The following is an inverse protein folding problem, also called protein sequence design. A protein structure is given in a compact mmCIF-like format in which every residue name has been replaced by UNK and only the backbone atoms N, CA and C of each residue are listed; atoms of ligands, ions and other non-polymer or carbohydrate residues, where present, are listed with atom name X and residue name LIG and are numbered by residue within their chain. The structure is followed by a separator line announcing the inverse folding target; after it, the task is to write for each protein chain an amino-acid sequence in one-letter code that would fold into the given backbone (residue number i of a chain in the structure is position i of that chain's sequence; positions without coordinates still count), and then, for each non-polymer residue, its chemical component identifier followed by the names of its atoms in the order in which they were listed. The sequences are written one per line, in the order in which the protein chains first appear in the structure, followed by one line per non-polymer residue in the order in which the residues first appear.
data_IF_395838918544
#
_entry.id   IF_395838918544
#
_cell.length_a   1.000
_cell.length_b   1.000
_cell.length_c   1.000
_cell.angle_alpha   90.00
_cell.angle_beta   90.00
_cell.angle_gamma   90.00
#
_symmetry.space_group_name_H-M   'P 1'
#
loop_
_entity.id
_entity.type
_entity.pdbx_description
1 polymer ?
#
# COMPACT_ATOMS: atom_id res chain seq x y z
N UNK A 1 0.51 -40.02 -54.84
CA UNK A 1 -0.47 -38.84 -53.93
C UNK A 1 -0.95 -38.64 -52.78
N UNK A 2 -0.35 -38.64 -51.84
CA UNK A 2 -0.69 -38.25 -50.52
C UNK A 2 0.36 -36.99 -49.94
N UNK A 3 1.12 -36.23 -50.80
CA UNK A 3 1.70 -35.29 -50.11
C UNK A 3 1.10 -33.99 -50.03
N UNK A 4 0.03 -33.67 -50.49
CA UNK A 4 -0.69 -32.35 -50.40
C UNK A 4 -1.71 -32.63 -48.67
N UNK A 5 -2.05 -33.38 -48.27
CA UNK A 5 -2.65 -33.91 -47.28
C UNK A 5 -2.25 -33.79 -45.88
N UNK A 6 -1.01 -34.19 -46.08
CA UNK A 6 -0.17 -34.02 -44.87
C UNK A 6 0.80 -32.56 -44.39
N UNK A 7 0.68 -31.83 -45.73
CA UNK A 7 0.72 -29.91 -45.40
C UNK A 7 0.42 -29.33 -44.83
N UNK A 8 -1.09 -29.88 -45.28
CA UNK A 8 -2.70 -29.28 -44.99
C UNK A 8 -3.29 -29.16 -43.45
N UNK A 9 -3.02 -30.76 -43.01
CA UNK A 9 -3.20 -30.66 -41.91
C UNK A 9 -1.82 -29.98 -40.59
N UNK A 10 -0.65 -30.03 -41.29
CA UNK A 10 0.22 -29.47 -40.26
C UNK A 10 0.01 -27.39 -41.01
N UNK A 11 -0.74 -27.30 -41.87
CA UNK A 11 -0.60 -25.73 -41.57
C UNK A 11 -1.84 -25.23 -40.50
N UNK A 12 -3.15 -26.38 -40.91
CA UNK A 12 -4.37 -26.34 -39.88
C UNK A 12 -3.29 -26.25 -38.56
N UNK A 13 -2.80 -27.39 -37.79
CA UNK A 13 -2.32 -27.75 -36.72
C UNK A 13 -1.31 -26.19 -36.09
N UNK A 14 -0.71 -25.68 -37.06
CA UNK A 14 0.17 -24.52 -37.26
C UNK A 14 -0.64 -23.12 -36.99
N UNK A 15 -1.52 -23.30 -37.32
CA UNK A 15 -2.82 -22.02 -37.33
C UNK A 15 -3.39 -22.36 -35.86
N UNK A 16 -3.84 -23.34 -35.83
CA UNK A 16 -4.44 -23.86 -33.99
C UNK A 16 -3.57 -23.40 -32.95
N UNK A 17 -2.08 -23.96 -32.91
CA UNK A 17 -1.57 -23.41 -31.83
C UNK A 17 -1.06 -21.88 -32.16
N UNK A 18 -0.78 -21.11 -33.28
CA UNK A 18 -0.81 -19.53 -33.35
C UNK A 18 -2.03 -19.27 -32.89
N UNK A 19 -2.89 -19.19 -32.92
CA UNK A 19 -4.76 -19.28 -32.59
C UNK A 19 -4.74 -19.22 -30.68
N UNK A 20 -3.93 -20.46 -30.30
CA UNK A 20 -3.91 -20.51 -28.67
C UNK A 20 -2.99 -20.20 -28.31
N UNK A 21 -1.50 -19.58 -28.85
CA UNK A 21 -0.59 -18.45 -28.30
C UNK A 21 -0.75 -17.51 -28.11
N UNK A 22 -2.32 -16.42 -29.16
CA UNK A 22 -2.36 -15.25 -28.76
C UNK A 22 -3.93 -15.17 -27.77
N UNK A 23 -4.09 -16.03 -27.05
CA UNK A 23 -4.81 -15.87 -26.29
C UNK A 23 -4.15 -15.94 -24.69
N UNK A 24 -3.71 -14.20 -24.62
CA UNK A 24 -3.07 -14.02 -23.62
C UNK A 24 -3.63 -13.99 -22.80
N UNK A 25 -3.85 -14.64 -21.14
CA UNK A 25 -4.73 -14.35 -19.99
C UNK A 25 -4.87 -12.72 -19.89
N UNK A 26 -6.04 -11.99 -20.20
CA UNK A 26 -6.23 -10.66 -19.79
C UNK A 26 -5.96 -10.88 -17.88
N UNK A 27 -5.06 -10.21 -17.48
CA UNK A 27 -5.20 -9.82 -15.67
C UNK A 27 -6.67 -9.69 -15.74
N UNK A 28 -7.59 -10.04 -15.22
CA UNK A 28 -8.85 -9.36 -15.13
C UNK A 28 -8.66 -9.64 -13.05
N UNK A 29 -8.97 -8.32 -12.79
CA UNK A 29 -8.85 -8.03 -11.23
C UNK A 29 -10.03 -8.51 -11.18
N UNK A 30 -10.57 -8.41 -9.73
CA UNK A 30 -11.99 -8.16 -9.18
C UNK A 30 -12.55 -6.92 -8.96
N UNK A 31 -13.53 -6.69 -9.27
CA UNK A 31 -14.05 -5.46 -8.08
C UNK A 31 -13.01 -4.91 -7.02
N UNK A 32 -13.62 -6.20 -5.99
CA UNK A 32 -12.78 -5.59 -5.05
C UNK A 32 -11.50 -5.24 -4.41
N UNK A 33 -10.88 -6.32 -5.57
CA UNK A 33 -9.37 -6.19 -5.68
C UNK A 33 -8.88 -4.43 -5.71
N UNK A 34 -9.86 -3.66 -6.67
CA UNK A 34 -9.35 -2.34 -7.24
C UNK A 34 -9.81 -1.20 -6.59
N UNK A 35 -10.45 -1.52 -4.94
CA UNK A 35 -11.29 -0.68 -4.75
C UNK A 35 -11.98 -0.82 -3.18
N UNK A 36 -12.88 -0.18 -2.98
CA UNK A 36 -13.99 -0.22 -1.42
C UNK A 36 -15.29 0.70 -1.69
N UNK A 37 -16.37 -0.11 -0.99
CA UNK A 37 -17.24 0.84 -0.84
C UNK A 37 -17.21 2.05 0.20
N UNK A 38 -17.85 3.02 0.17
CA UNK A 38 -17.50 3.93 0.94
C UNK A 38 -18.27 3.44 2.47
N UNK A 39 -17.78 4.34 3.50
CA UNK A 39 -18.52 3.74 4.57
C UNK A 39 -18.14 1.96 4.83
N UNK A 40 -16.89 1.46 4.61
CA UNK A 40 -16.23 0.21 4.50
C UNK A 40 -14.90 0.56 4.89
N UNK A 41 -14.47 1.98 5.67
CA UNK A 41 -13.19 1.47 6.03
C UNK A 41 -12.82 1.12 7.53
N UNK A 42 -12.10 0.89 7.71
CA UNK A 42 -11.62 0.90 9.59
C UNK A 42 -11.40 2.02 9.80
N UNK A 43 -11.61 2.23 10.94
CA UNK A 43 -11.17 3.34 12.34
C UNK A 43 -10.79 3.04 13.01
N UNK A 44 -9.74 3.99 13.38
CA UNK A 44 -8.68 4.19 13.89
C UNK A 44 -9.20 4.37 15.90
N UNK A 45 -8.82 3.86 16.81
CA UNK A 45 -9.18 3.96 17.89
C UNK A 45 -8.66 4.28 18.61
N UNK A 46 -8.30 5.30 19.60
CA UNK A 46 -6.79 5.50 20.80
C UNK A 46 -7.75 6.15 22.43
N UNK A 47 -7.17 6.01 22.71
CA UNK A 47 -7.20 6.01 24.41
C UNK A 47 -5.97 6.39 25.54
N UNK A 48 -6.23 6.61 26.65
CA UNK A 48 -4.88 6.76 27.01
C UNK A 48 -5.60 6.17 28.72
N UNK A 49 -4.96 5.15 29.01
CA UNK A 49 -4.33 4.41 30.29
C UNK A 49 -3.58 3.77 31.10
N UNK A 50 -3.80 2.54 32.56
CA UNK A 50 -2.39 2.96 33.12
C UNK A 50 -2.69 1.11 32.67
N UNK A 51 -1.53 0.38 32.43
CA UNK A 51 -1.03 -0.71 32.83
C UNK A 51 0.01 -0.87 34.31
N UNK A 52 -0.89 -1.60 35.21
CA UNK A 52 -0.32 -1.79 36.64
C UNK A 52 0.34 -3.60 36.22
N UNK A 53 0.97 -3.84 37.89
CA UNK A 53 1.55 -5.14 38.18
C UNK A 53 3.21 -5.05 37.45
N UNK A 54 3.72 -3.94 36.99
CA UNK A 54 5.19 -4.01 36.66
C UNK A 54 5.96 -3.90 37.64
N UNK A 55 7.08 -5.28 37.57
CA UNK A 55 7.94 -5.47 38.48
C UNK A 55 8.92 -4.73 38.87
N UNK A 56 9.03 -2.87 38.99
CA UNK A 56 9.66 -2.24 38.96
C UNK A 56 10.55 -1.77 37.82
N UNK A 57 9.67 -2.02 36.65
CA UNK A 57 9.91 -0.70 35.35
C UNK A 57 9.06 -0.50 35.01
N UNK A 58 8.10 0.17 35.71
CA UNK A 58 6.94 1.06 35.27
C UNK A 58 7.79 2.80 35.52
N UNK A 59 7.48 3.77 35.63
CA UNK A 59 7.40 5.05 35.36
C UNK A 59 8.15 5.64 36.67
N UNK A 60 9.20 6.47 36.15
CA UNK A 60 10.18 7.16 37.72
C UNK A 60 9.53 8.45 38.20
N UNK A 61 8.47 8.61 37.38
CA UNK A 61 8.57 10.50 37.29
C UNK A 61 6.30 10.38 37.20
N UNK A 62 6.09 10.29 38.20
CA UNK A 62 4.49 10.33 38.62
C UNK A 62 3.78 10.87 38.12
N UNK A 63 3.79 12.26 37.68
CA UNK A 63 2.71 13.53 37.03
C UNK A 63 1.88 12.22 36.25
N UNK A 64 2.21 11.83 35.11
CA UNK A 64 1.00 11.53 33.80
C UNK A 64 0.53 10.32 34.90
N UNK A 65 1.35 9.39 35.69
CA UNK A 65 0.66 8.27 36.05
C UNK A 65 -0.24 8.54 37.10
N UNK A 66 -0.01 9.49 37.80
CA UNK A 66 -0.91 9.93 39.09
C UNK A 66 -2.01 10.90 38.52
N UNK A 67 -1.87 11.53 37.83
CA UNK A 67 -3.45 11.85 37.20
C UNK A 67 -4.38 10.59 36.62
N UNK A 68 -3.62 10.07 35.46
CA UNK A 68 -4.60 8.90 35.05
C UNK A 68 -4.95 7.95 36.46
N UNK A 69 -3.74 7.60 37.56
CA UNK A 69 -4.76 6.84 38.32
C UNK A 69 -5.47 7.44 39.66
N UNK A 70 -5.55 8.81 39.29
CA UNK A 70 -6.70 9.72 40.25
C UNK A 70 -7.88 9.48 39.33
N UNK A 71 -7.57 9.41 38.01
CA UNK A 71 -9.33 9.31 36.86
C UNK A 71 -9.76 7.93 37.31
N UNK A 72 -8.96 7.16 37.43
CA UNK A 72 -9.45 5.58 37.34
C UNK A 72 -10.31 5.06 39.27
N UNK A 73 -8.94 6.33 40.18
CA UNK A 73 -9.73 5.58 41.50
C UNK A 73 -10.73 6.58 41.33
N UNK A 74 -11.38 7.03 41.22
CA UNK A 74 -12.25 8.31 41.13
C UNK A 74 -13.09 7.59 40.52
N UNK A 75 -12.85 6.77 39.37
CA UNK A 75 -14.47 6.12 38.75
C UNK A 75 -14.37 5.10 39.80
N UNK A 76 -13.83 4.41 40.91
CA UNK A 76 -14.05 3.43 41.31
C UNK A 76 -14.63 4.01 43.02
N UNK A 77 -14.55 4.94 43.17
CA UNK A 77 -15.28 6.33 44.37
C UNK A 77 -14.10 6.06 45.82
N UNK A 78 -12.89 5.80 45.00
CA UNK A 78 -11.62 6.09 46.07
C UNK A 78 -10.66 7.74 45.42
N UNK A 79 -11.04 8.42 46.12
CA UNK A 79 -10.13 9.78 46.13
C UNK A 79 -8.73 9.49 46.90
N UNK A 80 -7.58 10.26 46.02
CA UNK A 80 -6.94 10.30 47.02
C UNK A 80 -6.46 11.03 47.71
N UNK A 81 -6.06 11.28 48.43
CA UNK A 81 -5.61 13.04 49.24
C UNK A 81 -4.89 13.68 48.34
N UNK A 82 -5.11 15.23 48.46
CA UNK A 82 -4.16 15.73 48.06
C UNK A 82 -2.95 15.90 48.64
N UNK A 83 -1.40 15.52 47.53
CA UNK A 83 -0.49 15.55 47.88
C UNK A 83 -0.09 14.69 48.20
N UNK A 84 -0.61 13.17 48.30
CA UNK A 84 -0.05 11.75 47.76
C UNK A 84 0.11 11.69 46.72
N UNK A 85 1.71 11.20 46.61
CA UNK A 85 2.12 11.20 45.53
C UNK A 85 3.18 9.20 45.53
N UNK A 86 1.76 8.46 44.97
CA UNK A 86 2.66 7.20 45.07
C UNK A 86 3.95 6.56 44.11
N UNK A 87 4.74 6.88 44.52
CA UNK A 87 6.39 6.48 44.04
C UNK A 87 6.06 4.87 43.44
N UNK A 88 5.30 4.60 42.65
CA UNK A 88 5.17 3.30 42.08
C UNK A 88 5.58 2.90 41.05
N UNK A 89 6.85 2.41 40.29
CA UNK A 89 7.63 1.65 39.40
C UNK A 89 6.81 0.14 39.05
N UNK A 90 5.58 0.29 39.86
CA UNK A 90 4.59 -0.80 39.14
C UNK A 90 3.76 -0.44 38.47
N UNK A 91 3.64 0.84 38.12
CA UNK A 91 2.58 1.22 37.09
C UNK A 91 3.00 2.47 35.87
N UNK A 92 2.54 2.09 34.48
CA UNK A 92 3.17 2.86 33.76
C UNK A 92 1.86 3.78 32.71
N UNK A 93 2.28 4.59 32.51
CA UNK A 93 1.09 5.29 31.81
C UNK A 93 1.20 4.91 30.23
N UNK A 94 0.01 4.79 29.52
CA UNK A 94 0.15 3.94 28.63
C UNK A 94 -0.70 4.89 27.12
N UNK A 95 -0.38 4.83 26.03
CA UNK A 95 -1.30 4.89 24.95
C UNK A 95 -2.03 3.80 24.81
N UNK A 96 -2.82 3.53 24.36
CA UNK A 96 -3.71 2.35 23.50
C UNK A 96 -4.24 2.31 22.42
N UNK A 97 -4.27 1.74 21.45
CA UNK A 97 -4.68 1.99 20.14
C UNK A 97 -5.11 1.11 19.32
N UNK A 98 -6.02 0.57 18.73
CA UNK A 98 -6.50 -0.43 18.37
C UNK A 98 -7.23 0.07 16.84
N UNK A 99 -7.63 -1.28 15.90
CA UNK A 99 -8.17 -0.93 14.84
C UNK A 99 -9.50 -1.42 14.55
N UNK A 100 -10.83 -0.33 14.99
CA UNK A 100 -12.39 -1.35 14.44
C UNK A 100 -12.42 -1.00 12.90
N UNK A 101 -12.54 -2.35 12.77
CA UNK A 101 -13.05 -3.10 11.31
C UNK A 101 -14.54 -2.25 11.00
N UNK A 102 -14.86 -1.92 9.74
CA UNK A 102 -16.01 -2.12 8.94
C UNK A 102 -17.45 -2.49 9.46
N UNK A 103 -18.12 -2.37 9.75
CA UNK A 103 -19.42 -2.71 10.06
C UNK A 103 -19.30 -3.63 11.82
N UNK A 104 -18.63 -2.85 12.33
CA UNK A 104 -18.48 -3.53 13.84
C UNK A 104 -19.32 -3.99 14.42
N UNK A 105 -19.73 -4.95 15.23
CA UNK A 105 -20.81 -4.83 16.19
C UNK A 105 -20.65 -5.06 17.59
N UNK A 106 -21.53 -4.17 18.44
CA UNK A 106 -20.99 -4.87 19.96
C UNK A 106 -20.99 -5.71 20.17
N UNK A 107 -19.78 -6.18 21.23
CA UNK A 107 -19.69 -7.46 21.59
C UNK A 107 -18.42 -7.69 21.11
N UNK A 108 -18.10 -7.35 19.90
CA UNK A 108 -17.36 -7.92 19.36
C UNK A 108 -15.55 -7.58 19.71
N UNK A 109 -14.64 -8.52 19.54
CA UNK A 109 -13.85 -8.95 20.36
C UNK A 109 -12.08 -8.20 18.92
N UNK A 110 -11.80 -6.95 19.72
CA UNK A 110 -10.32 -6.60 18.83
C UNK A 110 -9.03 -6.21 19.63
N UNK A 111 -8.34 -6.52 18.71
CA UNK A 111 -6.99 -6.77 18.97
C UNK A 111 -6.50 -5.95 19.40
N UNK A 112 -5.42 -5.29 20.56
CA UNK A 112 -4.78 -3.78 21.04
C UNK A 112 -3.60 -3.67 20.93
N UNK A 113 -2.79 -2.53 20.43
CA UNK A 113 -1.42 -2.37 21.33
C UNK A 113 -1.47 -1.08 21.82
N UNK A 114 -0.40 -1.58 22.78
CA UNK A 114 -0.10 -1.20 24.39
C UNK A 114 1.34 -0.39 24.20
N UNK A 115 1.58 1.34 24.23
CA UNK A 115 2.39 1.64 24.38
C UNK A 115 2.96 2.41 25.53
N UNK A 116 3.88 2.24 26.01
CA UNK A 116 3.95 3.23 27.12
C UNK A 116 4.28 4.96 26.71
N UNK A 117 3.77 6.00 27.62
CA UNK A 117 4.08 6.94 27.13
C UNK A 117 5.02 7.93 27.97
N UNK A 118 5.22 6.74 29.31
CA UNK A 118 6.38 7.72 30.38
C UNK A 118 7.84 7.01 30.06
N UNK A 119 8.51 6.98 31.70
CA UNK A 119 9.82 6.51 31.14
C UNK A 119 9.92 5.02 31.59
N UNK A 120 8.72 4.69 31.34
CA UNK A 120 8.48 2.78 31.57
C UNK A 120 9.68 1.74 30.65
N UNK A 121 10.40 1.02 31.37
CA UNK A 121 11.77 0.39 30.67
C UNK A 121 10.72 -0.54 30.13
N UNK A 122 9.74 -1.07 30.75
CA UNK A 122 9.40 -2.40 30.15
C UNK A 122 7.83 -2.49 30.56
N UNK A 123 6.72 -3.13 29.53
CA UNK A 123 5.87 -3.40 30.24
C UNK A 123 5.01 -4.78 30.19
N UNK A 124 6.09 -5.69 30.48
CA UNK A 124 6.10 -7.16 30.44
C UNK A 124 5.79 -7.38 32.06
N UNK A 125 4.82 -8.36 31.70
CA UNK A 125 4.10 -9.14 33.03
C UNK A 125 3.21 -7.85 33.55
N UNK A 126 2.59 -6.67 33.11
CA UNK A 126 1.40 -5.52 33.08
C UNK A 126 0.37 -6.02 33.01
N UNK A 127 -0.68 -6.13 33.19
CA UNK A 127 -1.95 -5.94 33.00
C UNK A 127 -2.74 -4.57 32.38
N UNK A 128 -3.21 -3.78 31.46
CA UNK A 128 -3.96 -3.19 31.09
C UNK A 128 -5.66 -3.03 32.49
N UNK A 129 -5.76 -1.83 33.02
CA UNK A 129 -6.53 -1.53 33.57
C UNK A 129 -7.76 -0.62 32.11
N UNK A 130 -9.07 -1.32 33.01
CA UNK A 130 -10.55 -1.07 31.70
C UNK A 130 -10.41 0.11 31.32
N UNK A 131 -10.36 0.80 30.40
CA UNK A 131 -10.14 2.39 29.85
C UNK A 131 -10.98 2.49 28.39
N UNK A 132 -11.49 3.28 28.24
CA UNK A 132 -12.65 3.37 26.62
C UNK A 132 -11.53 3.86 25.61
N UNK A 133 -11.97 3.11 24.52
CA UNK A 133 -11.20 3.46 23.44
C UNK A 133 -11.86 4.84 22.44
N UNK A 134 -11.70 6.12 22.55
CA UNK A 134 -12.67 7.12 21.20
C UNK A 134 -11.75 6.86 19.88
N UNK A 135 -13.14 7.52 19.53
CA UNK A 135 -12.85 7.43 18.20
C UNK A 135 -12.23 9.12 17.62
N UNK A 136 -12.18 9.31 16.53
CA UNK A 136 -11.84 10.84 16.03
C UNK A 136 -12.78 11.87 16.17
N UNK A 137 -13.81 11.94 16.54
CA UNK A 137 -15.28 12.53 16.81
C UNK A 137 -15.52 12.64 18.48
N UNK A 138 -14.42 11.64 19.82
CA UNK A 138 -14.91 11.71 20.72
C UNK A 138 -14.66 11.09 21.27
N UNK A 139 -16.05 9.86 20.51
CA UNK A 139 -17.03 9.02 21.37
C UNK A 139 -16.29 7.65 21.55
N UNK A 140 -16.32 7.20 22.41
CA UNK A 140 -16.11 6.01 22.96
C UNK A 140 -16.99 5.03 22.42
N UNK A 141 -16.13 4.17 21.26
CA UNK A 141 -16.56 3.27 20.26
C UNK A 141 -15.97 1.49 21.01
N UNK A 142 -15.23 0.94 21.86
CA UNK A 142 -14.83 -0.02 22.40
C UNK A 142 -14.42 0.37 24.02
N UNK A 143 -14.07 -0.55 25.08
CA UNK A 143 -13.39 -0.51 26.05
C UNK A 143 -12.33 -1.61 25.99
N UNK A 144 -11.02 -1.44 26.40
CA UNK A 144 -10.20 -2.42 26.74
C UNK A 144 -9.61 -2.36 27.62
N UNK A 145 -8.82 -3.87 28.02
CA UNK A 145 -8.58 -4.14 29.54
C UNK A 145 -7.75 -5.56 28.87
N UNK A 146 -6.95 -6.04 29.54
CA UNK A 146 -6.42 -7.29 29.61
C UNK A 146 -4.50 -7.43 30.45
N UNK A 147 -3.98 -8.43 29.85
CA UNK A 147 -2.87 -8.86 30.25
C UNK A 147 -2.03 -8.76 29.09
N UNK A 148 -0.91 -7.93 29.03
CA UNK A 148 -0.43 -7.70 28.32
C UNK A 148 1.12 -8.86 27.65
N UNK A 149 1.17 -9.26 26.09
CA UNK A 149 1.89 -10.14 25.52
C UNK A 149 3.47 -8.90 25.30
N UNK A 150 4.08 -8.91 25.63
CA UNK A 150 5.34 -8.01 25.43
C UNK A 150 6.55 -8.85 24.48
N UNK A 151 6.92 -8.71 23.37
CA UNK A 151 7.61 -9.07 22.75
C UNK A 151 9.13 -8.37 22.93
N UNK A 152 10.07 -9.49 23.26
CA UNK A 152 11.56 -8.54 24.10
C UNK A 152 12.31 -8.83 25.06
N UNK A 153 13.72 -8.47 25.03
CA UNK A 153 13.96 -8.63 26.69
C UNK A 153 14.61 -7.38 27.14
N UNK A 154 14.48 -7.02 28.07
CA UNK A 154 15.49 -5.49 28.34
C UNK A 154 15.97 -6.24 29.84
N UNK A 155 17.55 -6.35 29.41
CA UNK A 155 18.13 -6.59 30.90
C UNK A 155 19.55 -5.07 31.04
N UNK A 156 18.79 -4.93 32.43
CA UNK A 156 20.32 -3.83 32.77
C UNK A 156 21.11 -4.78 33.88
N UNK A 157 22.34 -4.74 33.61
CA UNK A 157 23.32 -5.09 34.48
C UNK A 157 23.71 -4.17 35.78
N UNK A 158 23.78 -4.97 36.82
CA UNK A 158 24.08 -4.10 37.76
C UNK A 158 25.62 -3.07 37.61
N UNK A 159 26.45 -3.11 36.56
CA UNK A 159 27.34 -2.03 35.85
C UNK A 159 26.54 -1.00 35.01
N UNK A 160 25.82 -1.06 35.31
CA UNK A 160 25.20 0.05 34.18
C UNK A 160 25.07 -0.44 32.82
N UNK A 161 25.36 -1.32 32.03
CA UNK A 161 25.11 -1.92 30.96
C UNK A 161 23.72 -2.36 30.73
N UNK A 162 23.12 -1.88 29.21
CA UNK A 162 21.72 -2.39 29.05
C UNK A 162 21.49 -2.80 27.30
N UNK A 163 21.29 -3.99 27.67
CA UNK A 163 21.06 -4.65 27.09
C UNK A 163 19.71 -4.89 26.32
N UNK A 164 18.86 -4.06 24.92
CA UNK A 164 17.49 -4.11 24.39
C UNK A 164 17.61 -5.44 23.45
N UNK A 165 16.60 -6.33 23.48
CA UNK A 165 16.63 -7.11 22.34
C UNK A 165 14.73 -6.40 21.96
N UNK A 166 14.77 -6.35 20.92
CA UNK A 166 13.12 -5.66 20.63
C UNK A 166 12.99 -4.21 21.72
N UNK A 167 11.66 -3.76 21.32
CA UNK A 167 11.49 -2.91 22.37
C UNK A 167 10.18 -3.54 23.17
N UNK A 168 10.64 -3.27 24.77
CA UNK A 168 9.33 -3.97 25.59
C UNK A 168 9.17 -2.68 26.50
N UNK A 169 8.67 -1.71 25.84
CA UNK A 169 7.84 -0.57 26.02
C UNK A 169 6.63 -0.74 25.38
N UNK A 170 6.63 -1.22 24.75
CA UNK A 170 5.32 -1.96 23.57
C UNK A 170 4.38 -3.10 23.30
N UNK A 171 2.95 -3.82 24.27
CA UNK A 171 2.62 -4.80 24.27
C UNK A 171 1.52 -4.78 23.47
N UNK A 172 1.25 -6.18 23.55
CA UNK A 172 -0.08 -6.49 22.65
C UNK A 172 -1.21 -7.30 23.76
N UNK A 173 -2.33 -7.22 23.56
CA UNK A 173 -3.38 -7.95 24.01
C UNK A 173 -4.42 -8.29 23.23
N UNK A 174 -4.26 -9.75 22.81
CA UNK A 174 -4.68 -10.37 21.83
C UNK A 174 -6.64 -10.45 22.47
N UNK A 175 -7.62 -9.88 21.29
CA UNK A 175 -8.81 -9.51 21.76
C UNK A 175 -8.59 -8.80 22.87
N UNK A 176 -7.95 -7.56 23.24
CA UNK A 176 -8.23 -6.76 23.96
C UNK A 176 -9.01 -5.68 24.90
N UNK A 177 -9.62 -5.25 23.41
CA UNK A 177 -10.87 -4.75 23.57
C UNK A 177 -12.55 -5.11 22.39
N UNK A 178 -13.63 -5.25 23.53
CA UNK A 178 -14.81 -5.31 23.46
C UNK A 178 -15.48 -4.08 22.61
N UNK A 179 -16.15 -3.85 21.48
CA UNK A 179 -16.47 -2.86 20.95
C UNK A 179 -18.25 -2.70 21.67
N UNK A 180 -18.28 -1.59 22.20
CA UNK A 180 -19.61 -0.60 22.84
C UNK A 180 -20.64 -0.63 21.90
N UNK A 181 -20.23 0.47 21.06
CA UNK A 181 -20.97 1.19 19.91
C UNK A 181 -20.42 0.99 18.48
N UNK A 182 -21.38 0.87 17.55
CA UNK A 182 -20.82 0.70 16.12
C UNK A 182 -20.76 2.02 15.61
N UNK A 183 -20.06 1.96 14.29
CA UNK A 183 -19.79 3.30 13.62
C UNK A 183 -21.35 3.47 12.73
N UNK A 184 -21.89 4.48 12.20
CA UNK A 184 -23.07 4.53 11.88
C UNK A 184 -22.24 5.25 10.61
N UNK A 185 -22.46 4.46 9.06
CA UNK A 185 -21.77 4.11 8.39
C UNK A 185 -23.02 5.37 6.91
N UNK A 186 -23.78 5.62 7.31
CA UNK A 186 -25.07 6.05 6.41
C UNK A 186 -25.48 5.20 5.64
N UNK A 187 -24.85 4.00 5.74
CA UNK A 187 -25.09 2.65 4.67
C UNK A 187 -26.67 2.31 4.35
N UNK A 188 -27.40 2.16 5.44
CA UNK A 188 -28.90 2.34 5.44
C UNK A 188 -29.62 3.49 4.68
N UNK A 189 -28.80 4.80 4.40
CA UNK A 189 -29.87 5.89 4.34
C UNK A 189 -29.56 6.15 3.53
N UNK A 190 -28.74 6.06 2.48
CA UNK A 190 -28.58 6.44 1.23
C UNK A 190 -29.33 5.71 -0.14
N UNK A 191 -29.69 6.49 -1.24
CA UNK A 191 -29.95 5.48 -2.26
C UNK A 191 -29.22 5.03 -3.34
N UNK A 192 -27.46 5.39 -3.00
CA UNK A 192 -26.91 4.70 -3.43
C UNK A 192 -25.83 3.93 -3.02
N UNK A 193 -25.18 2.85 -3.43
CA UNK A 193 -23.47 3.08 -2.89
C UNK A 193 -22.53 3.57 -3.86
N UNK A 194 -21.85 3.40 -3.30
CA UNK A 194 -20.50 4.35 -3.80
C UNK A 194 -19.36 3.59 -3.72
N UNK A 195 -18.86 3.43 -5.04
CA UNK A 195 -17.19 2.49 -4.78
C UNK A 195 -16.16 3.68 -5.37
N UNK A 196 -15.07 3.50 -4.52
CA UNK A 196 -14.28 4.05 -4.43
C UNK A 196 -12.87 3.22 -5.21
N UNK A 197 -12.49 3.87 -6.15
CA UNK A 197 -10.86 3.08 -6.42
C UNK A 197 -9.87 3.47 -5.52
N UNK A 198 -9.25 2.53 -5.57
CA UNK A 198 -7.57 2.42 -4.83
C UNK A 198 -6.77 3.12 -5.69
N UNK A 199 -7.00 3.73 -6.98
CA UNK A 199 -5.94 4.69 -7.57
C UNK A 199 -7.14 5.23 -8.85
N UNK A 200 -6.61 6.76 -8.59
CA UNK A 200 -7.56 7.44 -9.33
C UNK A 200 -7.53 7.12 -10.78
N UNK A 201 -8.14 6.83 -11.59
CA UNK A 201 -8.46 6.43 -13.17
C UNK A 201 -9.67 6.29 -13.58
N UNK A 202 -9.82 7.25 -14.65
CA UNK A 202 -11.03 7.40 -15.37
C UNK A 202 -11.65 6.37 -16.60
N UNK A 203 -10.38 5.74 -17.05
CA UNK A 203 -10.82 4.70 -17.79
C UNK A 203 -11.42 3.49 -16.48
N UNK A 204 -10.62 3.31 -15.95
CA UNK A 204 -10.51 2.40 -15.01
C UNK A 204 -11.85 1.90 -13.98
N UNK A 205 -12.68 3.30 -13.86
CA UNK A 205 -13.81 3.82 -13.54
C UNK A 205 -15.24 3.35 -14.26
N UNK A 206 -14.71 3.94 -15.49
CA UNK A 206 -15.99 3.45 -16.89
C UNK A 206 -16.40 1.99 -17.00
N UNK A 207 -14.91 1.43 -16.88
CA UNK A 207 -14.81 -0.19 -16.91
C UNK A 207 -15.58 -0.56 -16.15
N UNK A 208 -15.59 -0.76 -14.66
CA UNK A 208 -15.82 -0.62 -13.36
C UNK A 208 -17.56 -0.76 -13.72
N UNK A 209 -17.79 1.01 -13.92
CA UNK A 209 -19.52 0.83 -14.34
C UNK A 209 -20.11 -0.05 -15.72
N UNK A 210 -19.09 0.08 -16.42
CA UNK A 210 -19.69 -1.02 -17.41
C UNK A 210 -20.11 -2.71 -17.18
N UNK A 211 -18.77 -3.01 -16.71
CA UNK A 211 -18.78 -4.03 -16.19
C UNK A 211 -20.38 -5.01 -14.96
N UNK A 212 -20.59 -3.90 -14.07
CA UNK A 212 -21.32 -3.65 -13.23
C UNK A 212 -22.72 -3.97 -14.00
N UNK A 213 -23.29 -3.13 -15.06
CA UNK A 213 -24.25 -3.04 -16.07
C UNK A 213 -24.18 -3.69 -16.75
N UNK A 214 -23.02 -4.74 -16.91
CA UNK A 214 -23.35 -5.65 -17.58
C UNK A 214 -23.58 -7.24 -17.17
N UNK A 215 -23.01 -7.29 -15.78
CA UNK A 215 -23.79 -8.06 -15.02
C UNK A 215 -25.06 -8.10 -14.78
N UNK A 216 -25.70 -7.03 -14.39
CA UNK A 216 -27.00 -6.51 -14.03
C UNK A 216 -27.89 -6.50 -15.12
N UNK A 217 -27.59 -6.13 -16.74
CA UNK A 217 -28.40 -6.08 -17.66
C UNK A 217 -29.19 -5.16 -17.93
N UNK A 218 -29.01 -4.02 -16.64
CA UNK A 218 -29.40 -2.30 -17.23
C UNK A 218 -28.63 -1.25 -16.53
N UNK A 219 -28.51 -0.68 -16.41
CA UNK A 219 -27.57 1.39 -16.22
C UNK A 219 -28.27 1.17 -14.86
N UNK A 220 -27.59 0.18 -13.93
CA UNK A 220 -27.64 0.69 -12.57
C UNK A 220 -25.96 1.49 -11.94
N UNK A 221 -24.72 1.26 -12.61
CA UNK A 221 -23.52 1.92 -12.23
C UNK A 221 -23.41 3.30 -12.96
N UNK A 222 -22.65 4.49 -12.70
CA UNK A 222 -22.24 5.43 -13.24
C UNK A 222 -20.70 5.81 -12.62
N UNK A 223 -19.94 5.97 -13.55
CA UNK A 223 -18.66 6.53 -13.18
C UNK A 223 -18.59 8.39 -12.68
N UNK A 224 -18.90 8.77 -11.92
CA UNK A 224 -18.85 9.92 -11.64
C UNK A 224 -17.53 10.79 -11.65
N UNK A 225 -16.67 10.04 -11.01
CA UNK A 225 -15.14 10.71 -11.53
C UNK A 225 -13.91 9.58 -11.58
N UNK A 226 -12.66 10.20 -11.36
CA UNK A 226 -11.65 8.92 -11.66
C UNK A 226 -11.76 8.15 -10.35
N UNK A 227 -12.34 8.41 -9.14
CA UNK A 227 -11.98 7.63 -8.03
C UNK A 227 -13.57 6.73 -7.38
N UNK A 228 -14.50 7.63 -8.30
CA UNK A 228 -15.83 6.71 -7.66
C UNK A 228 -16.71 6.37 -8.22
N UNK A 229 -17.67 5.57 -8.65
CA UNK A 229 -18.41 4.54 -8.67
C UNK A 229 -19.76 4.71 -8.37
N UNK A 230 -20.88 5.44 -9.01
CA UNK A 230 -22.36 5.63 -8.18
C UNK A 230 -23.29 4.32 -8.43
N UNK A 231 -23.75 3.73 -7.77
CA UNK A 231 -24.48 2.73 -8.19
C UNK A 231 -25.91 2.90 -7.56
N UNK A 232 -26.82 2.90 -8.32
CA UNK A 232 -28.49 2.62 -7.98
C UNK A 232 -28.49 1.33 -6.57
N UNK A 233 -28.88 2.21 -5.48
CA UNK A 233 -28.54 0.86 -4.46
C UNK A 233 -30.39 0.31 -3.97
N UNK A 234 -30.89 -0.93 -3.65
CA UNK A 234 -31.99 -1.30 -3.23
C UNK A 234 -32.40 -0.80 -1.53
N UNK A 235 -33.45 -0.86 -1.35
CA UNK A 235 -34.04 0.15 0.14
C UNK A 235 -33.50 -0.95 1.21
N UNK A 236 -33.43 -2.19 0.82
CA UNK A 236 -33.51 -3.07 1.95
C UNK A 236 -31.74 -3.25 2.34
N UNK A 237 -31.69 -3.17 3.83
CA UNK A 237 -30.18 -3.85 3.91
C UNK A 237 -29.60 -5.31 3.11
N UNK A 238 -30.26 -6.03 3.48
CA UNK A 238 -30.16 -7.68 2.94
C UNK A 238 -29.94 -7.31 1.58
N UNK A 239 -30.74 -6.78 0.39
CA UNK A 239 -30.75 -7.12 -0.80
C UNK A 239 -29.10 -5.66 -1.03
N UNK A 240 -28.84 -5.09 -0.11
CA UNK A 240 -27.84 -3.99 -0.37
C UNK A 240 -26.36 -4.95 -0.48
N UNK A 241 -26.37 -5.59 0.77
CA UNK A 241 -25.26 -6.85 1.15
C UNK A 241 -25.32 -7.99 -0.20
N UNK A 242 -26.24 -8.58 -0.59
CA UNK A 242 -26.66 -9.26 -1.45
C UNK A 242 -25.60 -8.59 -2.58
N UNK A 243 -26.17 -7.95 -3.40
CA UNK A 243 -25.97 -6.69 -4.41
C UNK A 243 -24.49 -6.17 -4.50
N UNK A 244 -23.87 -5.93 -3.20
CA UNK A 244 -22.44 -5.83 -3.03
C UNK A 244 -21.36 -7.00 -2.93
N UNK A 245 -22.30 -7.97 -2.45
CA UNK A 245 -21.27 -9.58 -2.96
C UNK A 245 -21.07 -9.72 -4.34
N UNK A 246 -21.83 -9.14 -4.68
CA UNK A 246 -22.23 -9.77 -6.09
C UNK A 246 -21.59 -8.78 -7.10
N UNK A 247 -21.54 -7.57 -6.71
CA UNK A 247 -20.10 -6.90 -7.75
C UNK A 247 -18.90 -7.13 -7.17
N UNK A 248 -18.69 -7.12 -5.72
CA UNK A 248 -17.07 -7.53 -5.70
C UNK A 248 -16.36 -8.26 -6.43
N UNK A 249 -17.00 -9.67 -6.76
CA UNK A 249 -16.54 -10.51 -7.16
C UNK A 249 -16.92 -10.77 -8.97
N UNK A 250 -16.94 -9.29 -9.37
CA UNK A 250 -17.49 -9.03 -11.20
C UNK A 250 -15.94 -9.01 -11.48
N UNK A 251 -15.19 -9.64 -12.69
CA UNK A 251 -13.70 -9.51 -13.15
C UNK A 251 -14.00 -8.13 -13.77
N UNK A 252 -12.72 -7.19 -13.94
CA UNK A 252 -12.77 -5.71 -14.57
C UNK A 252 -11.02 -6.34 -14.88
N UNK A 253 -11.17 -5.52 -16.41
CA UNK A 253 -9.20 -5.44 -16.74
C UNK A 253 -8.99 -3.64 -16.45
N UNK A 254 -8.49 -3.75 -15.11
CA UNK A 254 -8.07 -2.36 -15.37
C UNK A 254 -7.61 -1.65 -16.37
N UNK A 255 -7.32 -0.19 -16.58
CA UNK A 255 -6.59 0.38 -17.44
C UNK A 255 -5.36 0.22 -17.21
N UNK A 256 -4.50 0.61 -17.79
CA UNK A 256 -2.65 0.51 -17.64
C UNK A 256 -2.14 1.56 -17.08
N UNK A 257 -1.48 1.06 -15.81
CA UNK A 257 -1.35 2.26 -15.06
C UNK A 257 -0.40 2.83 -15.44
N UNK A 258 -0.93 4.22 -15.34
CA UNK A 258 0.22 5.23 -15.51
C UNK A 258 2.40 5.14 -15.58
N UNK A 259 2.84 5.86 -16.23
CA UNK A 259 4.33 5.32 -15.82
C UNK A 259 4.31 5.95 -14.62
N UNK A 260 5.37 5.18 -14.08
CA UNK A 260 6.08 4.95 -12.77
C UNK A 260 7.26 4.94 -12.61
N UNK A 261 7.97 5.69 -12.32
CA UNK A 261 9.42 4.98 -11.70
C UNK A 261 9.60 5.31 -9.99
N UNK A 262 10.38 4.91 -9.02
CA UNK A 262 10.33 4.84 -7.90
C UNK A 262 11.84 4.58 -7.60
N UNK A 263 12.81 6.01 -6.80
CA UNK A 263 13.95 5.73 -6.74
C UNK A 263 14.14 5.80 -5.47
N UNK A 264 14.65 4.74 -4.47
CA UNK A 264 15.10 5.24 -3.44
C UNK A 264 16.73 5.60 -3.18
N UNK A 265 17.03 6.52 -3.40
CA UNK A 265 18.00 7.23 -3.21
C UNK A 265 19.20 6.58 -1.87
N UNK A 266 18.72 6.10 -0.69
CA UNK A 266 19.75 5.56 0.53
C UNK A 266 20.13 4.07 -0.11
N UNK A 267 18.95 3.05 -0.29
CA UNK A 267 19.05 1.78 -0.94
C UNK A 267 19.82 1.61 -2.38
N UNK A 268 19.48 2.33 -3.37
CA UNK A 268 19.72 2.39 -4.75
C UNK A 268 18.52 1.36 -5.31
N UNK A 269 17.80 1.21 -4.83
CA UNK A 269 16.36 0.47 -5.47
C UNK A 269 16.03 1.18 -6.14
N UNK A 270 15.67 0.91 -7.62
CA UNK A 270 14.56 1.31 -8.76
C UNK A 270 13.75 0.25 -9.04
N UNK A 271 12.53 1.22 -8.68
CA UNK A 271 11.17 0.44 -9.36
C UNK A 271 10.51 1.13 -10.72
N UNK A 272 10.47 0.03 -11.83
CA UNK A 272 9.92 0.72 -12.85
C UNK A 272 8.77 0.08 -13.21
N UNK A 273 7.53 0.35 -13.60
CA UNK A 273 6.06 -0.13 -14.03
C UNK A 273 6.85 0.02 -15.99
N UNK A 274 5.57 -1.24 -15.97
CA UNK A 274 5.98 -1.94 -17.68
C UNK A 274 6.16 -0.32 -19.03
N UNK A 275 5.28 0.49 -18.69
CA UNK A 275 4.81 2.00 -19.44
C UNK A 275 5.48 2.88 -19.47
N UNK A 276 6.82 2.60 -19.13
CA UNK A 276 7.72 3.73 -18.95
C UNK A 276 8.45 3.74 -19.88
N UNK A 277 8.79 5.13 -21.20
CA UNK A 277 9.42 5.19 -22.24
C UNK A 277 10.23 6.29 -21.84
N UNK A 278 11.40 6.45 -22.75
CA UNK A 278 12.27 7.60 -22.72
C UNK A 278 12.63 7.97 -24.11
N UNK A 279 12.42 9.72 -24.08
CA UNK A 279 12.53 10.19 -25.40
C UNK A 279 13.94 10.34 -25.52
N UNK A 280 14.28 11.04 -26.89
CA UNK A 280 15.81 11.18 -26.94
C UNK A 280 16.22 12.69 -25.77
N UNK A 281 16.96 12.49 -25.27
CA UNK A 281 17.77 13.19 -24.58
C UNK A 281 19.82 13.02 -24.32
N UNK A 282 20.37 13.91 -24.38
CA UNK A 282 21.83 13.60 -23.47
C UNK A 282 21.74 14.35 -22.42
N UNK A 283 22.19 13.56 -20.94
CA UNK A 283 21.98 14.34 -19.54
C UNK A 283 23.59 13.73 -19.07
N UNK A 284 24.29 14.96 -18.86
CA UNK A 284 25.82 14.85 -18.18
C UNK A 284 25.78 14.82 -16.68
N UNK A 285 26.43 14.44 -15.64
CA UNK A 285 26.57 14.24 -14.23
C UNK A 285 27.69 14.19 -13.85
N UNK A 286 28.51 14.94 -13.53
CA UNK A 286 30.22 14.58 -13.17
C UNK A 286 30.57 13.80 -14.04
N UNK A 287 31.41 12.60 -14.07
CA UNK A 287 32.16 11.94 -15.22
C UNK A 287 31.09 11.09 -15.83
N UNK A 288 29.69 10.95 -15.96
CA UNK A 288 29.02 10.51 -16.69
C UNK A 288 28.13 11.22 -17.22
N UNK A 289 27.86 10.71 -18.43
CA UNK A 289 27.47 11.70 -19.79
C UNK A 289 26.37 10.90 -20.40
N UNK A 290 24.93 10.55 -20.77
CA UNK A 290 24.14 9.73 -20.49
C UNK A 290 23.31 10.39 -22.32
N UNK A 291 23.13 9.48 -23.46
CA UNK A 291 22.71 10.24 -24.72
C UNK A 291 21.78 9.71 -25.29
N UNK A 292 20.67 9.58 -25.26
CA UNK A 292 19.29 8.94 -26.04
C UNK A 292 19.54 9.71 -27.45
N UNK A 293 19.73 8.43 -28.32
CA UNK A 293 19.18 8.92 -30.18
C UNK A 293 18.19 7.90 -30.42
N UNK A 294 17.45 8.27 -31.61
CA UNK A 294 16.43 7.71 -32.17
C UNK A 294 16.99 6.84 -33.64
N UNK A 295 17.27 5.27 -34.14
CA UNK A 295 17.67 5.10 -34.52
C UNK A 295 16.71 3.83 -35.50
N UNK A 296 15.57 4.67 -36.34
CA UNK A 296 14.61 3.36 -37.67
C UNK A 296 15.38 2.29 -38.01
N UNK A 297 15.52 1.37 -37.57
CA UNK A 297 16.07 0.13 -38.90
C UNK A 297 15.19 -0.54 -39.51
N UNK A 298 15.31 0.00 -40.73
CA UNK A 298 14.10 -0.23 -41.68
C UNK A 298 14.47 -1.80 -41.97
N UNK A 299 13.85 -2.61 -42.01
CA UNK A 299 13.75 -4.17 -42.11
C UNK A 299 13.52 -4.25 -43.44
N UNK A 300 13.76 -4.37 -44.72
CA UNK A 300 13.20 -4.62 -46.29
C UNK A 300 13.29 -6.14 -46.23
N UNK A 301 12.22 -6.74 -46.84
CA UNK A 301 11.83 -8.05 -47.07
C UNK A 301 12.78 -8.50 -48.08
N UNK A 302 13.18 -9.50 -48.71
CA UNK A 302 14.45 -10.11 -49.74
C UNK A 302 13.22 -9.80 -50.87
N UNK A 303 14.23 -9.77 -51.84
CA UNK A 303 14.11 -9.12 -53.40
C UNK A 303 13.13 -10.70 -53.69
N UNK A 304 11.82 -10.53 -53.63
CA UNK A 304 10.64 -11.81 -54.38
C UNK A 304 9.86 -12.47 -53.69
N UNK A 305 10.11 -11.80 -52.14
CA UNK A 305 9.28 -12.10 -50.84
C UNK A 305 7.51 -11.23 -51.29
N UNK A 306 6.28 -11.79 -50.97
CA UNK A 306 5.49 -11.04 -50.45
C UNK A 306 5.36 -10.24 -48.73
N UNK A 307 6.27 -9.87 -48.25
CA UNK A 307 6.32 -9.52 -47.22
C UNK A 307 6.10 -7.98 -47.27
N UNK A 308 5.40 -7.40 -46.51
CA UNK A 308 5.44 -6.10 -45.94
C UNK A 308 6.90 -5.00 -45.56
N UNK A 309 7.21 -4.24 -45.69
CA UNK A 309 8.27 -3.25 -44.74
C UNK A 309 7.82 -3.20 -43.82
N UNK A 310 8.61 -3.62 -42.38
CA UNK A 310 8.22 -3.88 -41.13
C UNK A 310 9.48 -2.63 -40.58
N UNK A 311 8.77 -1.51 -39.67
CA UNK A 311 10.06 -0.71 -39.11
C UNK A 311 10.07 -1.25 -37.72
N UNK A 312 11.37 -1.83 -37.42
CA UNK A 312 11.18 -2.45 -36.19
C UNK A 312 12.55 -1.49 -35.85
N UNK A 313 12.11 -0.93 -34.50
CA UNK A 313 12.82 -0.26 -33.60
C UNK A 313 13.63 -0.91 -32.59
N UNK A 314 14.88 -0.85 -33.26
CA UNK A 314 16.11 -1.70 -32.36
C UNK A 314 16.79 -0.08 -31.43
N UNK A 315 17.17 -0.43 -30.01
CA UNK A 315 18.08 0.27 -29.21
C UNK A 315 19.39 -0.15 -28.82
N UNK A 316 20.03 0.49 -29.47
CA UNK A 316 22.16 0.23 -29.33
C UNK A 316 22.30 1.32 -28.07
N UNK A 317 22.50 0.28 -27.13
CA UNK A 317 23.14 1.17 -25.88
C UNK A 317 24.55 1.23 -25.75
N UNK A 318 25.71 1.92 -26.21
CA UNK A 318 27.56 2.28 -26.30
C UNK A 318 27.55 3.33 -24.44
N UNK A 319 28.21 2.62 -23.86
CA UNK A 319 28.74 3.26 -22.42
C UNK A 319 30.21 3.01 -22.90
N UNK A 320 31.14 4.53 -22.74
CA UNK A 320 32.46 4.08 -22.16
C UNK A 320 32.89 4.82 -21.03
N UNK A 321 33.56 4.63 -20.18
CA UNK A 321 34.04 5.10 -19.17
C UNK A 321 35.56 6.13 -19.69
N UNK A 322 35.31 7.77 -20.20
CA UNK A 322 36.63 8.04 -20.58
C UNK A 322 35.72 9.53 -19.98
N UNK A 323 37.14 10.08 -20.40
CA UNK A 323 38.07 11.51 -19.52
C UNK A 323 37.57 12.82 -20.63
N UNK A 324 35.87 12.41 -20.81
CA UNK A 324 34.80 13.57 -21.43
C UNK A 324 34.64 13.09 -23.18
N UNK A 325 33.15 11.75 -22.65
CA UNK A 325 32.11 11.78 -24.26
C UNK A 325 30.93 11.83 -22.60
N UNK A 326 30.16 12.67 -24.07
CA UNK A 326 28.19 12.55 -24.02
C UNK A 326 28.24 10.75 -24.50
N UNK A 327 27.25 10.25 -23.70
CA UNK A 327 26.46 8.70 -24.45
C UNK A 327 25.27 9.25 -25.35
N UNK A 328 25.18 8.79 -26.02
CA UNK A 328 23.81 8.82 -27.03
C UNK A 328 23.34 8.11 -27.01
N UNK A 329 21.89 7.88 -26.06
CA UNK A 329 21.06 6.48 -26.20
C UNK A 329 19.77 6.79 -27.40
N UNK A 330 19.55 5.58 -27.70
CA UNK A 330 18.86 5.66 -29.08
C UNK A 330 17.21 5.49 -28.45
N UNK A 331 16.19 6.15 -29.35
CA UNK A 331 14.65 6.40 -29.00
C UNK A 331 14.12 4.85 -28.88
N UNK A 332 13.38 4.33 -27.63
CA UNK A 332 12.87 3.68 -27.32
C UNK A 332 13.61 2.73 -26.20
N UNK A 333 14.53 3.12 -25.99
CA UNK A 333 15.30 1.81 -25.11
C UNK A 333 14.64 2.08 -23.69
N UNK A 334 13.98 0.50 -23.08
CA UNK A 334 13.59 0.87 -21.99
C UNK A 334 14.24 0.83 -20.95
N UNK A 335 13.85 1.86 -19.81
CA UNK A 335 14.39 2.20 -18.67
C UNK A 335 15.25 1.61 -17.84
N UNK A 336 14.66 0.16 -18.03
CA UNK A 336 15.24 -1.02 -17.40
C UNK A 336 16.64 -1.15 -17.77
N UNK A 337 17.12 -1.19 -19.17
CA UNK A 337 18.52 -1.55 -19.92
C UNK A 337 18.88 -0.24 -19.40
N UNK A 338 19.06 0.93 -19.16
CA UNK A 338 19.45 2.31 -19.15
C UNK A 338 20.13 2.00 -17.31
N UNK A 339 19.01 1.79 -16.63
CA UNK A 339 19.52 1.14 -15.16
C UNK A 339 20.20 0.44 -14.74
N UNK A 340 20.09 -0.89 -15.33
CA UNK A 340 21.23 -2.08 -15.52
C UNK A 340 22.80 -1.64 -16.01
N UNK A 341 22.60 -0.80 -16.92
CA UNK A 341 23.83 -0.38 -17.55
C UNK A 341 24.44 0.55 -16.31
N UNK A 342 23.78 1.51 -16.25
CA UNK A 342 24.53 3.02 -15.17
C UNK A 342 24.87 1.72 -13.84
N UNK A 343 24.09 0.78 -13.79
CA UNK A 343 24.61 -0.10 -12.39
C UNK A 343 25.72 -0.86 -12.47
N UNK A 344 25.43 -1.61 -13.61
CA UNK A 344 27.18 -2.04 -14.36
C UNK A 344 28.42 -1.22 -14.19
N UNK A 345 28.04 0.05 -14.44
CA UNK A 345 29.41 0.99 -14.35
C UNK A 345 29.92 1.27 -13.06
N UNK A 346 28.49 0.96 -12.18
CA UNK A 346 29.17 1.20 -10.61
C UNK A 346 28.60 2.66 -10.18
N UNK A 347 27.82 3.43 -10.84
CA UNK A 347 26.71 4.17 -10.72
C UNK A 347 26.78 4.21 -9.00
N UNK A 348 26.82 5.67 -8.17
CA UNK A 348 26.13 5.81 -7.14
C UNK A 348 24.32 5.81 -6.97
N UNK A 349 23.71 4.87 -5.90
CA UNK A 349 22.63 5.31 -6.04
C UNK A 349 21.90 6.61 -6.20
N UNK A 350 22.80 7.61 -5.34
CA UNK A 350 22.86 9.55 -5.69
C UNK A 350 22.99 9.72 -7.17
N UNK A 351 23.35 8.84 -8.04
CA UNK A 351 23.89 9.83 -9.30
C UNK A 351 22.85 8.87 -10.06
N UNK A 352 22.29 7.71 -9.97
CA UNK A 352 21.16 7.65 -10.28
C UNK A 352 19.86 8.30 -10.52
N UNK A 353 19.39 8.53 -9.19
CA UNK A 353 18.08 9.64 -9.03
C UNK A 353 18.75 11.10 -9.91
N UNK A 354 19.74 11.55 -9.52
CA UNK A 354 20.33 13.03 -10.38
C UNK A 354 20.17 12.71 -11.93
N UNK A 355 20.56 11.75 -12.83
CA UNK A 355 20.65 11.18 -14.18
C UNK A 355 18.70 11.10 -14.30
N UNK A 356 18.00 10.51 -13.70
CA UNK A 356 16.85 10.17 -13.90
C UNK A 356 15.47 11.57 -13.54
N UNK A 357 16.56 12.48 -12.68
CA UNK A 357 15.62 13.57 -12.41
C UNK A 357 16.05 14.28 -13.52
N UNK A 358 17.15 14.83 -13.67
CA UNK A 358 17.25 15.31 -15.11
C UNK A 358 17.30 15.27 -15.99
N UNK A 359 16.60 13.52 -16.92
CA UNK A 359 15.82 13.58 -17.75
C UNK A 359 14.65 13.79 -17.64
N UNK A 360 13.70 13.68 -16.26
CA UNK A 360 12.02 14.46 -16.08
C UNK A 360 12.66 15.65 -16.48
N UNK A 361 12.92 16.79 -15.84
CA UNK A 361 12.60 18.14 -16.23
C UNK A 361 13.24 18.39 -17.54
N UNK A 362 14.20 17.53 -18.42
CA UNK A 362 14.99 17.80 -19.86
C UNK A 362 13.18 17.41 -20.70
N UNK A 363 12.15 16.70 -19.73
CA UNK A 363 10.99 15.93 -20.71
C UNK A 363 11.40 15.04 -21.58
N UNK A 364 12.19 14.17 -21.55
CA UNK A 364 12.64 13.04 -22.04
C UNK A 364 12.03 11.74 -21.16
N UNK A 365 11.99 11.19 -19.97
CA UNK A 365 11.84 10.72 -18.98
C UNK A 365 9.66 11.20 -19.18
N UNK A 366 8.94 9.95 -19.72
CA UNK A 366 7.57 10.37 -19.80
C UNK A 366 7.26 9.27 -18.88
N UNK A 367 7.14 9.45 -17.55
CA UNK A 367 6.80 8.79 -16.17
C UNK A 367 6.54 9.66 -15.33
N UNK A 368 6.21 9.65 -14.05
CA UNK A 368 5.95 9.98 -12.71
C UNK A 368 7.43 9.56 -11.95
N UNK A 369 8.28 10.76 -11.56
CA UNK A 369 9.55 10.36 -10.57
C UNK A 369 8.82 10.75 -9.04
N UNK A 370 8.99 9.76 -8.74
CA UNK A 370 9.07 9.54 -6.94
C UNK A 370 10.73 9.17 -6.47
N UNK A 371 11.35 10.22 -5.93
CA UNK A 371 12.63 9.90 -4.76
C UNK A 371 12.20 10.04 -3.25
N UNK A 372 12.84 8.50 -2.66
CA UNK A 372 12.57 7.96 -1.55
C UNK A 372 13.42 8.16 -0.87
#
# INVERSE_FOLDING_TARGET
MTRPLTQMVRALCALALALLAAIQPAHAERIKDLGSFQGLRANQLTGYGIVVGLPGTGDDNLQYATLAMRGVTNRFGLSLPPGVNPATRNAAAVMVTAELPPMAKPGQRLDVTVSAIGQAKSLRGGTLIMMPLLGADGQIYAMAQGNLAVGGLGVTGADGSNTVVNIPSVGRIAAGATVERAVETGFEQTPYLLFNLADADLTTAMRVADAINGQFGYALAVANDAVSVRIAAPVTAQERVMMMSRIENIPVTPAEAAAKVIVNARTGTVVINGAVRIGSAAVSHGKLTVKVQEAPTIVQPAPFSDGQTAVEQRSQIDIEEQTNPAFEITKGANLSEIVETINAIGASPSDLAAILEALKQAGALKAELVIL
#
